data_IF_248830987307
#
_entry.id   IF_248830987307
#
_cell.length_a   1.000
_cell.length_b   1.000
_cell.length_c   1.000
_cell.angle_alpha   90.00
_cell.angle_beta   90.00
_cell.angle_gamma   90.00
#
_symmetry.space_group_name_H-M   'P 1'
#
loop_
_entity.id
_entity.type
_entity.pdbx_description
1 polymer ?
#
# COMPACT_ATOMS: atom_id res chain seq x y z
N UNK A 1 -1.54 15.64 -11.07
CA UNK A 1 -1.88 15.84 -9.94
C UNK A 1 -0.48 15.27 -8.63
N UNK A 2 -1.05 16.77 -7.83
CA UNK A 2 0.15 16.66 -6.36
C UNK A 2 -0.36 15.67 -5.25
N UNK A 3 0.08 14.74 -5.05
CA UNK A 3 -0.54 13.91 -3.83
C UNK A 3 -1.36 13.21 -4.46
N UNK A 4 -2.43 12.43 -3.17
CA UNK A 4 -3.40 11.69 -3.81
C UNK A 4 -4.47 12.28 -4.86
N UNK A 5 -4.66 10.96 -6.06
CA UNK A 5 -4.96 11.53 -7.58
C UNK A 5 -6.71 11.22 -7.87
N UNK A 6 -6.82 10.10 -6.42
CA UNK A 6 -8.72 9.79 -6.80
C UNK A 6 -9.75 10.27 -6.92
N UNK A 7 -9.49 11.59 -5.59
CA UNK A 7 -10.29 12.59 -6.16
C UNK A 7 -11.10 13.70 -7.65
N UNK A 8 -9.37 13.82 -7.54
CA UNK A 8 -8.77 14.73 -8.93
C UNK A 8 -9.14 14.10 -10.09
N UNK A 9 -8.99 12.63 -10.15
CA UNK A 9 -9.20 12.20 -11.66
C UNK A 9 -10.49 11.74 -11.66
N UNK A 10 -11.26 11.90 -10.37
CA UNK A 10 -12.93 11.21 -10.42
C UNK A 10 -13.44 12.72 -10.95
N UNK A 11 -12.76 14.00 -9.91
CA UNK A 11 -13.38 15.95 -10.96
C UNK A 11 -13.50 15.76 -11.99
N UNK A 12 -12.55 15.13 -12.94
CA UNK A 12 -11.68 15.30 -14.36
C UNK A 12 -12.76 15.07 -15.25
N UNK A 13 -13.09 13.99 -14.79
CA UNK A 13 -14.12 11.99 -15.57
C UNK A 13 -15.42 13.11 -15.59
N UNK A 14 -15.98 13.67 -14.41
CA UNK A 14 -16.96 14.45 -14.20
C UNK A 14 -16.94 15.80 -15.19
N UNK A 15 -15.88 15.82 -15.66
CA UNK A 15 -15.59 17.62 -16.30
C UNK A 15 -16.22 18.82 -15.32
N UNK A 16 -15.51 18.75 -14.26
CA UNK A 16 -15.24 19.64 -13.44
C UNK A 16 -14.70 20.82 -13.80
N UNK A 17 -14.95 22.02 -13.68
CA UNK A 17 -13.84 22.94 -13.67
C UNK A 17 -12.45 23.14 -13.73
N UNK A 18 -11.07 22.64 -14.30
CA UNK A 18 -10.06 22.43 -14.03
C UNK A 18 -9.53 23.38 -12.52
N UNK A 19 -9.94 24.34 -12.81
CA UNK A 19 -9.66 25.56 -11.91
C UNK A 19 -10.53 25.28 -10.38
N UNK A 20 -11.12 24.77 -10.18
CA UNK A 20 -11.76 24.17 -8.93
C UNK A 20 -11.54 22.51 -8.51
N UNK A 21 -10.63 21.95 -9.32
CA UNK A 21 -9.92 20.65 -8.85
C UNK A 21 -9.11 20.91 -7.93
N UNK A 22 -9.07 20.60 -6.55
CA UNK A 22 -7.66 20.83 -5.66
C UNK A 22 -6.47 19.41 -6.41
N UNK A 23 -5.55 19.70 -5.58
CA UNK A 23 -4.31 19.35 -6.38
C UNK A 23 -3.59 19.02 -7.77
N UNK A 24 -4.56 19.82 -8.27
CA UNK A 24 -4.35 19.77 -10.18
C UNK A 24 -3.19 20.80 -10.43
N UNK A 25 -2.57 20.25 -10.88
CA UNK A 25 -1.33 21.32 -12.23
C UNK A 25 -2.15 20.95 -13.22
N UNK A 26 -2.55 21.93 -14.18
CA UNK A 26 -2.72 21.74 -15.57
C UNK A 26 -2.43 23.14 -16.46
N UNK A 27 -2.73 23.00 -17.71
CA UNK A 27 -2.24 24.27 -18.51
C UNK A 27 -3.29 24.87 -19.15
N UNK A 28 -3.25 26.48 -19.08
CA UNK A 28 -4.12 27.16 -19.42
C UNK A 28 -4.61 27.63 -21.18
N UNK A 29 -5.59 27.46 -21.27
CA UNK A 29 -5.85 27.88 -23.30
C UNK A 29 -4.86 29.44 -23.28
N UNK A 30 -4.14 29.87 -22.72
CA UNK A 30 -3.08 30.79 -22.80
C UNK A 30 -1.81 30.01 -22.91
N UNK A 31 -1.52 28.78 -22.57
CA UNK A 31 -0.70 28.07 -22.27
C UNK A 31 0.44 28.21 -21.10
N UNK A 32 -0.51 29.42 -20.13
CA UNK A 32 0.09 28.90 -18.82
C UNK A 32 0.14 27.67 -17.91
N UNK A 33 1.13 27.38 -16.76
CA UNK A 33 0.94 26.40 -16.26
C UNK A 33 0.39 27.34 -14.31
N UNK A 34 -0.88 26.53 -14.51
CA UNK A 34 -1.99 27.28 -13.64
C UNK A 34 -1.57 25.72 -12.44
N UNK A 35 -1.36 25.99 -11.18
CA UNK A 35 -1.20 25.20 -9.89
C UNK A 35 -2.44 25.33 -8.76
N UNK A 36 -3.23 24.67 -9.08
CA UNK A 36 -4.28 24.96 -7.75
C UNK A 36 -3.71 24.54 -6.28
N UNK A 37 -4.82 25.08 -5.56
CA UNK A 37 -4.26 24.74 -3.92
C UNK A 37 -4.59 23.50 -3.85
N UNK A 38 -3.63 22.82 -2.56
CA UNK A 38 -3.23 21.49 -2.06
C UNK A 38 -4.60 21.24 -1.62
N UNK A 39 -5.32 20.37 -1.52
CA UNK A 39 -5.96 20.03 -0.36
C UNK A 39 -5.04 18.81 0.85
N UNK A 40 -5.63 19.21 2.08
CA UNK A 40 -5.34 18.62 3.10
C UNK A 40 -6.12 16.72 3.53
N UNK A 41 -6.82 17.33 2.63
CA UNK A 41 -7.99 16.32 2.76
C UNK A 41 -7.66 14.67 2.21
N UNK A 42 -7.36 13.63 2.91
CA UNK A 42 -7.16 12.32 2.59
C UNK A 42 -8.29 11.48 2.21
N UNK A 43 -8.12 10.80 1.19
CA UNK A 43 -9.33 10.03 1.24
C UNK A 43 -9.10 8.88 2.52
N UNK A 44 -10.34 8.11 2.40
CA UNK A 44 -10.64 7.08 3.45
C UNK A 44 -9.98 5.75 2.38
N UNK A 45 -9.32 4.98 2.69
CA UNK A 45 -8.76 3.73 2.38
C UNK A 45 -9.70 2.43 2.27
N UNK A 46 -10.70 2.65 2.92
CA UNK A 46 -11.71 1.65 3.07
C UNK A 46 -12.94 1.95 1.98
N UNK A 47 -13.14 3.18 1.55
CA UNK A 47 -13.53 3.66 0.97
C UNK A 47 -13.52 3.69 -0.80
N UNK A 48 -12.12 3.47 -0.79
CA UNK A 48 -11.62 3.45 -2.60
C UNK A 48 -11.94 2.06 -2.80
N UNK A 49 -12.63 1.55 -3.90
CA UNK A 49 -12.41 0.69 -5.15
C UNK A 49 -11.56 0.00 -5.35
N UNK A 50 -11.55 -1.60 -5.32
CA UNK A 50 -10.09 -2.60 -5.64
C UNK A 50 -9.60 -1.86 -7.21
N UNK A 51 -8.16 -1.60 -7.37
CA UNK A 51 -8.06 -1.52 -8.86
C UNK A 51 -8.76 -2.21 -9.86
N UNK A 52 -9.35 -1.71 -10.58
CA UNK A 52 -9.79 -2.11 -11.96
C UNK A 52 -8.99 -3.46 -12.73
N UNK A 53 -8.39 -4.33 -12.13
CA UNK A 53 -7.61 -5.61 -12.47
C UNK A 53 -8.18 -6.19 -14.01
N UNK A 54 -9.25 -6.21 -14.22
CA UNK A 54 -9.82 -6.60 -15.47
C UNK A 54 -9.06 -5.91 -16.56
N UNK A 55 -8.78 -4.68 -16.43
CA UNK A 55 -8.46 -3.67 -17.50
C UNK A 55 -6.77 -4.00 -17.94
N UNK A 56 -6.21 -4.72 -16.81
CA UNK A 56 -4.68 -5.43 -16.64
C UNK A 56 -4.69 -6.75 -17.10
N UNK A 57 -3.47 -7.01 -18.00
CA UNK A 57 -3.54 -8.21 -18.37
C UNK A 57 -2.66 -9.10 -17.84
N UNK A 58 -3.30 -9.36 -16.71
CA UNK A 58 -2.87 -9.96 -15.02
C UNK A 58 -2.29 -11.28 -15.36
N UNK A 59 -2.61 -11.85 -16.68
CA UNK A 59 -1.61 -13.39 -16.69
C UNK A 59 -0.28 -12.96 -17.37
N UNK A 60 -0.09 -11.85 -17.59
CA UNK A 60 1.80 -11.67 -17.97
C UNK A 60 2.49 -10.92 -16.98
N UNK A 61 1.60 -10.57 -15.50
CA UNK A 61 2.26 -10.49 -14.58
C UNK A 61 3.42 -11.65 -14.07
N UNK A 62 4.71 -10.98 -13.69
CA UNK A 62 5.78 -12.42 -12.94
C UNK A 62 6.36 -11.31 -11.92
N UNK A 63 6.41 -12.39 -10.78
CA UNK A 63 7.23 -11.88 -9.96
C UNK A 63 8.70 -11.80 -10.48
N UNK A 64 9.96 -10.83 -10.01
CA UNK A 64 11.41 -10.98 -10.18
C UNK A 64 11.58 -12.41 -9.37
N UNK A 65 12.69 -12.51 -9.81
CA UNK A 65 13.15 -13.75 -9.40
C UNK A 65 13.63 -13.44 -8.07
N UNK A 66 12.79 -14.67 -6.88
CA UNK A 66 12.75 -14.71 -5.90
C UNK A 66 12.20 -13.53 -5.02
N UNK A 67 11.45 -12.71 -5.81
CA UNK A 67 10.46 -11.87 -5.09
C UNK A 67 9.45 -12.64 -4.42
N UNK A 68 8.65 -13.87 -4.84
CA UNK A 68 7.25 -14.92 -4.55
C UNK A 68 8.08 -15.89 -4.68
N UNK A 69 7.33 -16.43 -3.51
CA UNK A 69 7.50 -17.83 -3.27
C UNK A 69 6.38 -18.68 -4.09
N UNK A 70 5.50 -18.09 -4.32
CA UNK A 70 4.43 -18.56 -4.87
C UNK A 70 3.82 -17.97 -6.31
N UNK A 71 3.43 -18.59 -7.39
CA UNK A 71 2.92 -18.42 -8.49
C UNK A 71 1.25 -18.43 -8.74
N UNK A 72 0.36 -17.60 -9.09
CA UNK A 72 0.27 -16.08 -9.33
C UNK A 72 0.59 -15.26 -8.10
N UNK A 73 1.56 -13.80 -8.29
CA UNK A 73 1.48 -13.01 -7.12
C UNK A 73 1.42 -11.41 -7.28
N UNK A 74 1.02 -11.03 -6.76
CA UNK A 74 0.63 -9.78 -7.14
C UNK A 74 1.05 -8.57 -5.70
N UNK A 75 1.45 -7.22 -5.95
CA UNK A 75 1.84 -6.37 -4.97
C UNK A 75 0.19 -5.59 -4.70
N UNK A 76 0.52 -5.43 -3.45
CA UNK A 76 -0.72 -4.40 -2.75
C UNK A 76 0.12 -3.69 -1.55
N UNK A 77 -1.12 -2.66 -1.81
CA UNK A 77 -0.67 -1.12 -0.50
C UNK A 77 -1.78 -0.80 0.11
N UNK A 78 -1.45 -1.51 1.31
CA UNK A 78 -2.76 -0.89 2.46
C UNK A 78 -2.88 -0.82 3.38
N UNK A 79 -1.51 0.64 3.53
CA UNK A 79 -1.31 2.23 4.06
C UNK A 79 -0.80 3.14 3.58
N UNK A 80 -1.05 4.10 3.86
CA UNK A 80 -0.26 5.35 2.65
C UNK A 80 0.49 6.52 4.50
N UNK A 81 1.61 6.72 4.10
CA UNK A 81 2.62 7.37 4.45
C UNK A 81 3.29 6.43 5.77
N UNK A 82 4.08 7.20 6.15
CA UNK A 82 5.50 6.83 7.29
C UNK A 82 5.54 7.75 8.62
N UNK A 83 5.28 7.34 9.94
CA UNK A 83 5.90 7.81 10.74
C UNK A 83 6.91 7.79 11.11
N UNK A 84 7.57 7.04 10.48
CA UNK A 84 9.57 7.18 10.32
C UNK A 84 10.30 8.74 9.95
N UNK A 85 11.04 9.66 10.42
CA UNK A 85 11.54 10.66 10.42
C UNK A 85 12.92 10.50 9.76
N UNK A 86 13.34 9.36 9.21
CA UNK A 86 14.85 9.12 8.06
C UNK A 86 15.07 10.09 7.31
N UNK A 87 16.32 10.23 7.94
CA UNK A 87 16.66 11.61 6.82
C UNK A 87 16.92 11.48 5.32
N UNK A 88 17.03 10.14 5.13
CA UNK A 88 17.20 9.58 3.58
C UNK A 88 16.05 9.45 2.62
N UNK A 89 15.09 9.46 3.50
CA UNK A 89 14.01 9.32 2.98
C UNK A 89 12.38 10.35 2.83
N UNK A 90 11.96 10.18 1.29
CA UNK A 90 11.06 11.02 0.88
C UNK A 90 9.41 10.26 1.06
N UNK A 91 9.25 11.13 2.61
CA UNK A 91 7.69 11.04 3.05
C UNK A 91 6.95 11.93 2.37
N UNK A 92 7.14 12.56 1.40
CA UNK A 92 6.46 13.91 0.87
C UNK A 92 5.10 13.43 0.01
N UNK A 93 4.85 12.25 0.00
CA UNK A 93 3.66 11.78 -1.02
C UNK A 93 2.39 11.84 -0.05
N UNK A 94 2.53 10.75 1.20
CA UNK A 94 1.48 10.37 1.88
C UNK A 94 1.77 11.21 3.08
N UNK A 95 2.92 11.99 3.53
CA UNK A 95 3.35 12.36 4.62
C UNK A 95 3.32 11.61 5.43
N UNK A 96 3.74 11.85 6.93
CA UNK A 96 3.92 11.41 8.34
C UNK A 96 3.05 11.09 9.03
N UNK A 97 1.72 10.71 8.32
CA UNK A 97 0.37 10.52 9.17
C UNK A 97 0.07 9.22 8.36
N UNK A 98 0.54 8.33 9.02
CA UNK A 98 -0.48 6.95 8.38
C UNK A 98 -1.39 6.76 8.37
N UNK A 99 -1.96 6.12 7.49
CA UNK A 99 -3.49 5.95 7.39
C UNK A 99 -3.69 4.65 6.78
N UNK A 100 -4.30 3.67 7.50
CA UNK A 100 -4.62 2.23 7.08
C UNK A 100 -6.21 1.58 6.57
N UNK A 101 -5.81 0.85 5.62
CA UNK A 101 -7.02 -0.09 5.31
C UNK A 101 -7.36 -0.80 6.41
N UNK A 102 -8.94 -1.20 6.81
CA UNK A 102 -9.27 -2.04 7.82
C UNK A 102 -8.75 -3.48 7.51
N UNK A 103 -8.15 -4.48 8.76
CA UNK A 103 -8.06 -5.31 8.16
C UNK A 103 -9.07 -6.34 7.56
N UNK A 104 -10.49 -6.10 7.94
CA UNK A 104 -11.39 -6.46 7.53
C UNK A 104 -11.52 -5.89 5.63
N UNK A 105 -11.01 -4.44 5.37
CA UNK A 105 -10.97 -4.14 3.77
C UNK A 105 -9.88 -5.33 3.26
N UNK A 106 -8.39 -5.34 3.80
CA UNK A 106 -7.73 -5.79 3.23
C UNK A 106 -7.59 -7.06 3.32
N UNK A 107 -8.44 -8.28 3.82
CA UNK A 107 -8.95 -9.58 4.12
C UNK A 107 -10.04 -9.77 2.64
N UNK A 108 -10.82 -8.64 2.56
CA UNK A 108 -11.75 -8.53 1.13
C UNK A 108 -11.34 -8.49 -0.14
N UNK A 109 -9.89 -7.45 0.17
CA UNK A 109 -9.29 -7.67 -1.27
C UNK A 109 -8.43 -8.80 -1.53
N UNK A 110 -7.76 -9.55 -0.40
CA UNK A 110 -7.02 -10.99 -0.46
C UNK A 110 -8.27 -12.14 -1.33
N UNK A 111 -9.19 -11.92 -1.12
CA UNK A 111 -10.13 -12.95 -1.04
C UNK A 111 -10.96 -12.31 -2.82
N UNK A 112 -11.14 -11.48 -2.82
CA UNK A 112 -11.69 -11.01 -4.29
C UNK A 112 -10.17 -11.18 -5.25
N UNK A 113 -8.84 -11.03 -5.20
CA UNK A 113 -7.64 -11.71 -5.94
C UNK A 113 -7.62 -13.05 -5.99
N UNK A 114 -7.81 -13.74 -5.01
CA UNK A 114 -7.82 -15.12 -4.94
C UNK A 114 -8.48 -15.75 -5.82
N UNK A 115 -9.82 -15.30 -5.52
CA UNK A 115 -11.13 -16.07 -6.21
C UNK A 115 -11.50 -15.67 -8.03
N UNK A 116 -11.03 -14.31 -8.43
CA UNK A 116 -11.06 -13.74 -9.58
C UNK A 116 -9.62 -13.81 -10.30
N UNK A 117 -8.64 -13.81 -9.77
CA UNK A 117 -7.24 -14.07 -10.79
C UNK A 117 -6.16 -15.31 -10.04
N UNK A 118 -6.98 -16.12 -9.39
CA UNK A 118 -6.04 -17.21 -8.61
C UNK A 118 -4.71 -16.81 -7.80
N UNK A 119 -5.07 -15.81 -7.66
CA UNK A 119 -3.90 -15.13 -6.75
C UNK A 119 -3.22 -16.11 -5.80
N UNK A 120 -1.97 -16.40 -5.41
CA UNK A 120 -1.35 -17.16 -4.57
C UNK A 120 -0.16 -16.57 -3.38
N UNK A 121 -0.15 -15.56 -4.13
CA UNK A 121 0.77 -14.73 -3.18
C UNK A 121 0.68 -13.49 -3.20
N UNK A 122 0.68 -12.57 -2.30
CA UNK A 122 0.93 -10.92 -1.99
C UNK A 122 2.15 -10.70 -1.55
N UNK A 123 2.62 -9.27 -1.85
CA UNK A 123 3.20 -9.03 -1.84
C UNK A 123 2.88 -7.11 -1.19
N UNK A 124 2.97 -7.48 -0.02
CA UNK A 124 2.51 -5.73 0.96
C UNK A 124 3.81 -4.38 0.83
N UNK A 125 3.45 -3.35 -0.06
CA UNK A 125 4.38 -2.75 -0.61
C UNK A 125 4.10 -1.48 0.45
N UNK A 126 3.27 -1.51 1.41
CA UNK A 126 2.90 -0.52 2.44
C UNK A 126 4.45 -0.29 2.79
N UNK A 127 4.87 1.09 2.95
CA UNK A 127 6.13 1.84 3.82
C UNK A 127 6.59 0.98 5.22
N UNK A 128 5.66 0.49 6.12
CA UNK A 128 6.26 0.33 7.03
C UNK A 128 4.68 -0.47 7.22
N UNK A 129 4.87 -1.94 7.09
CA UNK A 129 3.48 -2.76 7.29
C UNK A 129 3.32 -2.93 9.18
N UNK A 130 4.22 -3.04 9.20
CA UNK A 130 3.94 -3.42 10.99
C UNK A 130 3.99 -2.07 11.93
N UNK A 131 4.02 -0.82 11.46
CA UNK A 131 3.51 0.31 12.34
C UNK A 131 2.54 0.59 13.18
N UNK A 132 1.35 -0.19 12.56
CA UNK A 132 0.14 -0.60 13.68
C UNK A 132 0.16 -2.16 14.07
N UNK A 133 0.94 -2.50 14.82
CA UNK A 133 0.62 -4.06 15.72
C UNK A 133 -0.87 -4.54 16.34
N UNK A 134 -1.59 -3.70 16.55
CA UNK A 134 -3.19 -4.49 16.67
C UNK A 134 -3.46 -4.52 15.41
N UNK A 135 -3.11 -4.00 14.23
CA UNK A 135 -3.90 -3.98 12.70
C UNK A 135 -3.26 -5.48 12.32
N UNK A 136 -2.35 -5.82 12.39
CA UNK A 136 -1.47 -6.84 11.85
C UNK A 136 -1.68 -8.04 12.85
N UNK A 137 -1.88 -8.04 13.91
CA UNK A 137 -2.27 -8.94 14.92
C UNK A 137 -4.23 -9.31 14.31
N UNK A 138 -4.88 -8.75 14.26
CA UNK A 138 -6.19 -8.73 13.49
C UNK A 138 -6.35 -9.43 12.61
N UNK A 139 -5.65 -9.18 10.95
CA UNK A 139 -5.76 -9.59 10.21
C UNK A 139 -4.98 -11.08 10.01
N UNK A 140 -3.67 -11.09 10.74
CA UNK A 140 -3.23 -12.30 11.15
C UNK A 140 -3.87 -13.42 11.77
N UNK A 141 -5.01 -13.12 12.50
CA UNK A 141 -5.85 -13.80 13.22
C UNK A 141 -7.18 -14.17 12.47
N UNK A 142 -7.65 -12.96 11.51
CA UNK A 142 -8.48 -13.26 10.15
C UNK A 142 -8.23 -14.35 9.42
N UNK A 143 -7.02 -14.35 8.64
CA UNK A 143 -6.50 -15.26 7.87
C UNK A 143 -6.00 -16.35 8.32
N UNK A 144 -5.49 -16.41 9.65
CA UNK A 144 -5.57 -17.76 9.78
C UNK A 144 -7.04 -18.48 10.23
N UNK A 145 -8.21 -18.02 11.17
CA UNK A 145 -9.65 -18.33 11.24
C UNK A 145 -10.07 -18.54 10.36
N UNK A 146 -9.85 -18.27 8.99
CA UNK A 146 -10.30 -18.50 7.33
C UNK A 146 -9.91 -19.41 6.92
N UNK A 147 -8.95 -19.62 7.47
CA UNK A 147 -7.82 -20.46 6.77
C UNK A 147 -7.67 -20.38 5.15
N UNK A 148 -7.16 -18.81 5.42
CA UNK A 148 -6.74 -18.29 3.82
C UNK A 148 -5.50 -19.39 3.45
N UNK A 149 -5.46 -19.78 2.85
CA UNK A 149 -4.14 -20.26 1.80
C UNK A 149 -3.61 -19.31 0.73
N UNK A 150 -2.93 -18.08 1.43
CA UNK A 150 -2.19 -17.14 0.42
C UNK A 150 -0.39 -17.16 1.08
N UNK A 151 0.73 -17.53 0.67
CA UNK A 151 1.78 -17.38 1.16
C UNK A 151 1.90 -15.25 1.14
N UNK A 152 2.58 -14.28 2.16
CA UNK A 152 3.16 -13.27 1.40
C UNK A 152 4.10 -12.91 2.27
N UNK A 153 4.37 -11.43 1.47
CA UNK A 153 5.65 -10.98 2.18
C UNK A 153 5.22 -9.25 2.29
N UNK A 154 6.45 -8.66 3.23
CA UNK A 154 6.07 -7.18 3.60
C UNK A 154 7.11 -6.42 3.53
N UNK A 155 7.46 -5.82 3.79
CA UNK A 155 8.63 -4.22 4.46
C UNK A 155 8.08 -3.71 5.99
N UNK A 156 9.26 -3.94 6.71
CA UNK A 156 8.96 -3.43 8.28
C UNK A 156 10.18 -2.78 8.74
N UNK A 157 9.84 -1.90 9.33
CA UNK A 157 11.60 -1.42 10.60
C UNK A 157 11.80 -2.73 11.85
N UNK A 158 12.90 -2.54 11.71
CA UNK A 158 13.05 -3.80 12.73
C UNK A 158 12.78 -3.23 14.35
N UNK A 159 12.07 -2.02 14.70
CA UNK A 159 11.57 -1.79 15.55
C UNK A 159 10.11 -1.57 15.96
N UNK A 160 9.46 -2.08 14.79
CA UNK A 160 8.03 -2.61 14.78
C UNK A 160 7.35 -4.16 15.42
N UNK A 161 8.52 -4.90 14.92
CA UNK A 161 8.16 -6.28 15.43
C UNK A 161 8.81 -7.09 16.83
N UNK A 162 8.03 -7.77 17.15
CA UNK A 162 8.99 -8.88 17.86
C UNK A 162 8.50 -9.98 18.09
N UNK A 163 9.04 -10.93 18.88
CA UNK A 163 8.92 -12.66 18.39
C UNK A 163 7.46 -13.00 18.52
N UNK A 164 6.17 -12.67 19.10
CA UNK A 164 4.86 -12.73 19.05
C UNK A 164 4.46 -12.77 17.82
N UNK A 165 4.59 -11.28 17.58
CA UNK A 165 3.92 -10.95 16.04
C UNK A 165 4.32 -11.46 15.13
N UNK A 166 6.06 -11.68 15.00
CA UNK A 166 6.97 -12.70 13.76
C UNK A 166 6.07 -13.85 13.69
N UNK A 167 5.86 -14.74 15.22
CA UNK A 167 5.19 -15.76 15.11
C UNK A 167 4.00 -16.23 14.28
N UNK A 168 2.83 -15.03 14.68
CA UNK A 168 1.66 -15.12 14.00
C UNK A 168 1.68 -14.69 13.08
N UNK A 169 2.67 -13.82 12.34
CA UNK A 169 2.54 -13.72 10.71
C UNK A 169 3.21 -14.74 10.29
N UNK A 170 3.73 -15.70 10.51
CA UNK A 170 4.61 -16.53 9.87
C UNK A 170 3.66 -17.71 9.98
N UNK A 171 2.53 -18.07 11.16
CA UNK A 171 1.07 -18.53 11.38
C UNK A 171 0.35 -18.33 10.04
N UNK A 172 0.14 -16.98 9.74
CA UNK A 172 -0.57 -16.40 8.77
C UNK A 172 -0.32 -16.05 7.57
N UNK A 173 1.08 -16.99 7.07
CA UNK A 173 1.30 -17.41 5.74
C UNK A 173 2.75 -16.40 5.56
N UNK A 174 2.83 -15.43 6.45
CA UNK A 174 4.55 -14.46 5.95
C UNK A 174 5.33 -15.59 5.98
N UNK A 175 6.25 -15.33 4.76
CA UNK A 175 7.80 -16.12 4.36
C UNK A 175 8.70 -15.23 4.30
N UNK A 176 8.45 -13.95 4.24
CA UNK A 176 9.96 -12.98 4.06
C UNK A 176 8.90 -11.50 4.76
N UNK A 177 9.90 -10.94 5.39
CA UNK A 177 10.08 -9.49 5.92
C UNK A 177 11.56 -9.21 5.21
N UNK A 178 11.27 -7.91 4.68
CA UNK A 178 12.34 -6.70 4.40
C UNK A 178 12.89 -6.12 5.48
N UNK A 179 13.49 -5.60 5.90
CA UNK A 179 13.77 -4.54 6.42
C UNK A 179 15.10 -3.74 6.23
N UNK A 180 14.85 -2.84 6.46
CA UNK A 180 15.70 -1.73 6.28
C UNK A 180 16.84 -1.78 7.30
N UNK A 181 18.05 -1.83 7.17
CA UNK A 181 19.15 -1.88 8.06
C UNK A 181 20.09 -0.77 7.40
N UNK A 182 20.09 -0.04 6.41
CA UNK A 182 20.34 0.83 6.23
C UNK A 182 22.39 0.83 6.29
N UNK A 183 22.90 0.84 7.34
CA UNK A 183 24.47 0.32 7.40
C UNK A 183 24.54 -0.41 8.88
N UNK A 184 25.68 -0.84 8.89
CA UNK A 184 26.28 -1.73 9.91
C UNK A 184 26.88 -0.79 10.59
N UNK A 185 27.25 0.22 10.69
CA UNK A 185 28.41 0.97 10.96
C UNK A 185 27.52 2.01 12.13
N UNK A 186 27.94 1.76 13.08
CA UNK A 186 27.40 3.30 13.97
C UNK A 186 27.35 4.50 13.94
N UNK A 187 28.57 5.03 13.23
CA UNK A 187 28.78 6.22 13.40
C UNK A 187 28.14 6.76 11.68
N UNK A 188 27.83 5.74 10.90
CA UNK A 188 26.71 6.35 9.44
C UNK A 188 25.21 5.75 10.32
N UNK A 189 24.82 5.45 11.43
CA UNK A 189 23.39 5.33 11.70
C UNK A 189 23.24 6.53 12.78
#
# INVERSE_FOLDING_TARGET
>A
IRGEGEDAIAAIAEQKPLEKIPNLTWKSESGDVVINQRSDIFVDLDKLPFPSYSKLPMQKYRSALGAARRSPSIGMITSRGCPGQCTFCFSGMFGSKIRFMSPRRVLEHILYLKANYGIKEISFYDDTFTANRKRVEDLCRSMIDEKIDISWSCFARVDTVNPDILRLMKEAGCHQICYGFESADEDIL
#
